data_IF_004655384495
#
_entry.id   IF_004655384495
#
_cell.length_a   1.000
_cell.length_b   1.000
_cell.length_c   1.000
_cell.angle_alpha   90.00
_cell.angle_beta   90.00
_cell.angle_gamma   90.00
#
_symmetry.space_group_name_H-M   'P 1'
#
loop_
_entity.id
_entity.type
_entity.pdbx_description
1 polymer ?
#
# COMPACT_ATOMS: atom_id res chain seq x y z
N UNK A 1 20.89 7.14 60.06
CA UNK A 1 20.56 5.99 59.11
C UNK A 1 19.43 5.87 58.15
N UNK A 2 19.80 6.82 57.16
CA UNK A 2 18.76 7.26 55.89
C UNK A 2 19.20 5.58 54.96
N UNK A 3 18.49 5.06 54.67
CA UNK A 3 18.15 3.79 53.69
C UNK A 3 17.93 4.47 52.55
N UNK A 4 18.68 4.47 51.46
CA UNK A 4 18.19 4.94 50.12
C UNK A 4 17.64 3.56 49.21
N UNK A 5 16.39 3.82 49.47
CA UNK A 5 15.57 2.67 48.59
C UNK A 5 15.91 3.21 47.03
N UNK A 6 16.44 2.57 46.25
CA UNK A 6 16.60 2.85 44.92
C UNK A 6 15.38 1.57 44.24
N UNK A 7 14.41 2.52 43.76
CA UNK A 7 13.58 1.69 43.16
C UNK A 7 13.94 1.40 41.10
N UNK A 8 14.30 0.05 41.43
CA UNK A 8 15.02 -0.32 39.68
C UNK A 8 13.94 0.16 39.27
N UNK A 9 14.59 0.74 37.75
CA UNK A 9 13.25 0.77 36.74
C UNK A 9 12.97 -0.84 36.46
N UNK A 10 11.56 -0.81 36.47
CA UNK A 10 10.93 -1.75 35.81
C UNK A 10 11.05 -2.10 33.76
N UNK A 11 11.85 -3.36 33.41
CA UNK A 11 12.06 -3.47 32.44
C UNK A 11 10.91 -3.74 31.62
N UNK A 12 9.94 -3.15 31.25
CA UNK A 12 8.88 -3.61 30.17
C UNK A 12 9.26 -4.47 29.19
N UNK A 13 8.63 -5.73 29.15
CA UNK A 13 8.55 -6.89 28.45
C UNK A 13 8.80 -6.52 26.88
N UNK A 14 9.69 -6.20 26.39
CA UNK A 14 9.91 -6.45 24.91
C UNK A 14 9.75 -7.32 23.67
N UNK A 15 9.08 -8.57 24.88
CA UNK A 15 8.86 -9.70 24.28
C UNK A 15 6.94 -9.80 23.12
N UNK A 16 6.21 -9.08 23.40
CA UNK A 16 5.14 -9.04 22.41
C UNK A 16 5.42 -8.27 21.40
N UNK A 17 5.94 -7.13 21.15
CA UNK A 17 6.29 -6.04 19.69
C UNK A 17 7.07 -6.97 19.12
N UNK A 18 8.06 -7.84 19.31
CA UNK A 18 9.00 -8.72 18.34
C UNK A 18 8.22 -9.58 17.92
N UNK A 19 7.48 -10.36 18.59
CA UNK A 19 6.25 -11.37 18.14
C UNK A 19 5.23 -11.08 16.92
N UNK A 20 5.26 -10.02 17.61
CA UNK A 20 3.77 -8.96 16.40
C UNK A 20 5.17 -8.64 15.14
N UNK A 21 6.01 -7.83 14.71
CA UNK A 21 6.75 -7.78 13.92
C UNK A 21 7.60 -8.87 13.26
N UNK A 22 7.91 -10.33 13.73
CA UNK A 22 8.00 -11.68 13.52
C UNK A 22 6.95 -12.10 12.63
N UNK A 23 5.63 -11.82 13.12
CA UNK A 23 4.26 -12.63 12.44
C UNK A 23 3.86 -11.47 11.32
N UNK A 24 3.98 -10.53 11.12
CA UNK A 24 4.09 -9.60 10.34
C UNK A 24 4.95 -9.65 8.97
N UNK A 25 6.22 -9.97 9.31
CA UNK A 25 7.19 -10.18 8.44
C UNK A 25 6.95 -12.09 7.60
N UNK A 26 6.20 -12.59 8.23
CA UNK A 26 5.63 -13.76 8.05
C UNK A 26 4.51 -13.97 7.08
N UNK A 27 3.94 -12.68 7.04
CA UNK A 27 2.72 -12.67 5.76
C UNK A 27 3.46 -12.93 4.29
N UNK A 28 2.80 -13.91 3.91
CA UNK A 28 3.28 -13.70 2.22
C UNK A 28 2.69 -12.30 1.61
N UNK A 29 3.33 -11.59 0.98
CA UNK A 29 3.66 -10.32 0.40
C UNK A 29 2.44 -11.03 -1.36
N UNK A 30 1.36 -10.79 -1.00
CA UNK A 30 0.32 -10.90 -2.34
C UNK A 30 0.58 -10.18 -3.28
N UNK A 31 0.58 -10.60 -4.82
CA UNK A 31 0.54 -9.48 -5.78
C UNK A 31 -0.78 -8.98 -5.67
N UNK A 32 -0.09 -7.58 -5.33
CA UNK A 32 -1.05 -5.91 -5.60
C UNK A 32 -1.82 -5.79 -6.99
N UNK A 33 -2.85 -6.28 -7.35
CA UNK A 33 -3.49 -5.60 -8.62
C UNK A 33 -3.71 -4.36 -8.93
N UNK A 34 -2.43 -4.21 -9.95
CA UNK A 34 -1.60 -2.35 -10.28
C UNK A 34 -2.86 -1.97 -11.00
N UNK A 35 -3.22 -2.97 -11.87
CA UNK A 35 -4.14 -2.15 -12.73
C UNK A 35 -5.88 -1.90 -12.91
N UNK A 36 -6.46 -1.04 -13.19
CA UNK A 36 -7.90 -0.88 -12.78
C UNK A 36 -8.64 -2.10 -14.09
N UNK A 37 -9.83 -2.05 -13.68
CA UNK A 37 -10.42 -3.17 -14.38
C UNK A 37 -10.37 -2.25 -15.78
N UNK A 38 -10.95 -3.03 -16.98
CA UNK A 38 -11.30 -2.30 -18.27
C UNK A 38 -12.77 -1.72 -17.66
N UNK A 39 -12.70 -0.09 -18.45
CA UNK A 39 -14.09 0.33 -18.19
C UNK A 39 -13.91 1.56 -17.08
N UNK A 40 -12.81 1.09 -16.29
CA UNK A 40 -12.74 2.05 -14.63
C UNK A 40 -11.82 3.49 -14.65
N UNK A 41 -11.94 4.16 -13.98
CA UNK A 41 -10.34 5.13 -13.68
C UNK A 41 -10.60 4.72 -11.85
N UNK A 42 -10.37 4.06 -11.21
CA UNK A 42 -10.84 3.90 -9.61
C UNK A 42 -9.35 4.77 -9.53
N UNK A 43 -8.44 4.86 -9.92
CA UNK A 43 -7.29 5.69 -9.08
C UNK A 43 -7.10 7.01 -10.35
N UNK A 44 -6.17 8.17 -9.63
CA UNK A 44 -5.42 8.97 -10.55
C UNK A 44 -5.47 8.83 -11.37
N UNK A 45 -4.55 7.68 -11.83
CA UNK A 45 -3.30 7.10 -13.05
C UNK A 45 -4.07 5.93 -13.49
N UNK A 46 -4.91 5.85 -13.48
CA UNK A 46 -5.60 4.28 -13.90
C UNK A 46 -4.55 3.11 -13.49
N UNK A 47 -3.54 3.20 -12.61
CA UNK A 47 -2.60 1.97 -12.42
C UNK A 47 -1.76 2.34 -10.70
N UNK A 48 -1.01 1.75 -10.35
CA UNK A 48 -0.48 1.74 -8.88
C UNK A 48 1.09 2.59 -9.30
N UNK A 49 1.61 2.41 -10.53
CA UNK A 49 2.76 2.87 -11.12
C UNK A 49 2.80 4.14 -11.87
N UNK A 50 1.89 4.81 -12.11
CA UNK A 50 1.44 6.33 -12.58
C UNK A 50 1.55 6.33 -13.96
N UNK A 51 1.70 5.41 -14.53
CA UNK A 51 1.26 5.45 -15.93
C UNK A 51 0.65 6.59 -16.95
N UNK A 52 -0.84 6.22 -16.18
CA UNK A 52 -2.01 7.06 -16.74
C UNK A 52 -1.90 6.69 -17.73
N UNK A 53 -2.17 5.34 -18.55
CA UNK A 53 -1.97 4.67 -19.96
C UNK A 53 -3.95 3.94 -19.68
N UNK A 54 -4.14 3.46 -20.33
CA UNK A 54 -5.77 2.89 -20.75
C UNK A 54 -5.30 2.09 -22.19
N UNK A 55 -5.63 0.68 -21.51
CA UNK A 55 -5.23 -0.29 -22.11
C UNK A 55 -6.53 -0.45 -23.97
N UNK A 56 -7.73 0.36 -23.80
CA UNK A 56 -8.43 0.08 -24.81
C UNK A 56 -7.99 1.50 -25.68
N UNK A 57 -8.37 1.15 -27.09
CA UNK A 57 -8.01 2.22 -27.77
C UNK A 57 -9.33 2.71 -28.76
N UNK A 58 -10.65 1.99 -28.46
CA UNK A 58 -11.76 2.44 -28.83
C UNK A 58 -11.80 3.98 -29.42
N UNK A 59 -11.17 4.78 -29.01
CA UNK A 59 -11.14 6.26 -29.71
C UNK A 59 -9.37 5.58 -30.29
N UNK A 60 -9.03 5.91 -31.40
CA UNK A 60 -7.55 6.21 -32.01
C UNK A 60 -7.28 6.93 -32.98
N UNK A 61 -5.99 6.99 -33.74
CA UNK A 61 -5.49 8.15 -34.64
C UNK A 61 -6.67 7.98 -35.46
N UNK A 62 -7.65 6.89 -35.98
CA UNK A 62 -8.46 6.75 -37.33
C UNK A 62 -9.89 7.91 -36.69
N UNK A 63 -10.40 7.64 -35.62
CA UNK A 63 -11.78 7.93 -35.38
C UNK A 63 -11.43 9.41 -34.68
N UNK A 64 -10.84 9.86 -33.88
CA UNK A 64 -10.03 10.97 -33.24
C UNK A 64 -11.57 12.31 -33.27
N UNK A 65 -11.08 12.19 -35.09
CA UNK A 65 -11.52 13.63 -35.47
C UNK A 65 -13.20 13.54 -35.82
N UNK A 66 -13.70 12.53 -34.98
CA UNK A 66 -15.19 12.57 -35.29
C UNK A 66 -15.71 12.23 -33.49
N UNK A 67 -14.94 12.68 -32.65
CA UNK A 67 -15.79 13.11 -31.29
C UNK A 67 -16.53 14.33 -31.13
N UNK A 68 -17.22 13.93 -29.98
CA UNK A 68 -17.96 15.40 -30.10
C UNK A 68 -18.43 15.63 -28.76
N UNK A 69 -19.45 16.62 -28.20
CA UNK A 69 -19.07 17.06 -26.82
C UNK A 69 -20.75 16.64 -26.66
#
# INVERSE_FOLDING_TARGET
MQHHRMLAPALLPAHPLMLAAAYLLALPAGAQERQNPPGEWRSQSADAGGTRVYPDDQINGGNFGELEV
#
